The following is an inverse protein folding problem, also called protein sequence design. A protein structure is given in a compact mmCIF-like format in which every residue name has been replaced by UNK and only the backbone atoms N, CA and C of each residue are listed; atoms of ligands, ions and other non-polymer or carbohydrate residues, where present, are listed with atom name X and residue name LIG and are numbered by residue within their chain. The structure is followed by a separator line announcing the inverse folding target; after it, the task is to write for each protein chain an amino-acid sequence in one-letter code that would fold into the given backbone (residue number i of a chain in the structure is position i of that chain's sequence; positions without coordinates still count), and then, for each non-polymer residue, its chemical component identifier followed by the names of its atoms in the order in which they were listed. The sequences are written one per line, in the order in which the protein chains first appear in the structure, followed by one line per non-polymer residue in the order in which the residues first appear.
data_IF_326849343336
#
_entry.id   IF_326849343336
#
_cell.length_a   1.000
_cell.length_b   1.000
_cell.length_c   1.000
_cell.angle_alpha   90.00
_cell.angle_beta   90.00
_cell.angle_gamma   90.00
#
_symmetry.space_group_name_H-M   'P 1'
#
loop_
_entity.id
_entity.type
_entity.pdbx_description
1 polymer ?
#
# COMPACT_ATOMS: atom_id res chain seq x y z
N UNK A 1 13.02 27.06 -9.65
CA UNK A 1 13.77 26.85 -8.92
C UNK A 1 14.60 25.75 -9.90
N UNK A 2 16.08 25.44 -9.68
CA UNK A 2 16.79 24.45 -10.30
C UNK A 2 17.24 23.49 -9.93
N UNK A 3 17.12 22.08 -9.74
CA UNK A 3 16.96 20.87 -9.35
C UNK A 3 18.46 19.77 -10.23
N UNK A 4 18.87 19.54 -9.05
CA UNK A 4 19.97 18.60 -9.93
C UNK A 4 19.60 17.51 -10.64
N UNK A 5 18.36 16.86 -10.83
CA UNK A 5 17.83 16.12 -11.35
C UNK A 5 16.10 16.66 -12.20
N UNK A 6 16.08 15.63 -13.25
CA UNK A 6 14.82 15.79 -13.86
C UNK A 6 13.66 15.39 -12.63
N UNK A 7 12.48 16.06 -12.86
CA UNK A 7 11.09 15.50 -12.89
C UNK A 7 10.03 15.03 -13.41
N UNK A 8 9.59 14.31 -13.66
CA UNK A 8 8.53 13.82 -13.93
C UNK A 8 7.94 12.54 -14.34
N UNK A 9 6.67 11.96 -14.83
CA UNK A 9 5.91 10.93 -14.62
C UNK A 9 6.54 9.78 -15.21
N UNK A 10 7.94 10.33 -16.78
CA UNK A 10 8.11 9.10 -16.92
C UNK A 10 9.65 7.95 -15.85
N UNK A 11 9.83 8.93 -14.92
CA UNK A 11 10.82 8.47 -13.89
C UNK A 11 9.75 7.56 -13.24
N UNK A 12 8.62 7.55 -12.66
CA UNK A 12 7.60 6.74 -11.92
C UNK A 12 7.77 5.39 -11.86
N UNK A 13 8.23 4.27 -12.71
CA UNK A 13 8.50 3.36 -12.74
C UNK A 13 9.95 2.70 -12.21
N UNK A 14 10.74 3.91 -12.15
CA UNK A 14 12.32 3.18 -11.73
C UNK A 14 12.23 2.36 -10.66
N UNK A 15 13.12 1.39 -10.79
CA UNK A 15 13.86 0.86 -9.92
C UNK A 15 15.07 0.47 -9.22
N UNK A 16 15.77 0.87 -8.03
CA UNK A 16 16.37 0.66 -7.51
C UNK A 16 17.02 -0.39 -6.78
N UNK A 17 18.29 -1.59 -7.40
CA UNK A 17 18.49 -2.36 -7.18
C UNK A 17 20.02 -2.09 -6.17
N UNK A 18 20.64 -3.34 -5.22
CA UNK A 18 21.38 -2.65 -4.10
C UNK A 18 22.26 -2.38 -5.56
N UNK A 19 22.71 -3.04 -6.37
CA UNK A 19 23.92 -3.17 -7.26
C UNK A 19 23.88 -1.06 -7.42
N UNK A 20 23.01 -0.42 -8.04
CA UNK A 20 22.70 0.98 -8.08
C UNK A 20 22.38 2.13 -6.65
N UNK A 21 21.68 1.19 -5.97
CA UNK A 21 21.83 1.76 -4.40
C UNK A 21 22.74 2.88 -3.75
N UNK A 22 22.68 4.22 -4.12
CA UNK A 22 23.52 4.37 -2.98
C UNK A 22 23.04 5.25 -1.57
N UNK A 23 21.80 5.08 -1.23
CA UNK A 23 21.41 5.43 0.21
C UNK A 23 19.84 5.10 0.42
N UNK A 24 18.87 4.36 1.58
CA UNK A 24 18.66 3.56 1.91
C UNK A 24 17.46 4.21 3.12
N UNK A 25 16.14 5.12 3.06
CA UNK A 25 15.76 5.18 4.20
C UNK A 25 14.28 4.78 4.54
N UNK A 26 13.85 4.28 5.64
CA UNK A 26 13.16 3.35 5.91
C UNK A 26 13.08 1.60 6.16
N UNK A 27 11.87 0.90 4.97
CA UNK A 27 12.15 -0.24 4.73
C UNK A 27 12.26 -1.10 5.85
N UNK A 28 12.54 -2.19 5.14
CA UNK A 28 12.51 -3.94 6.73
C UNK A 28 13.46 -3.66 7.69
N UNK A 29 14.48 -2.60 7.63
CA UNK A 29 15.54 -2.81 8.23
C UNK A 29 15.41 -2.07 9.26
N UNK A 30 14.35 -0.29 9.29
CA UNK A 30 14.42 0.52 9.74
C UNK A 30 13.28 0.23 10.87
N UNK A 31 13.42 0.41 12.03
CA UNK A 31 12.18 0.97 13.42
C UNK A 31 11.26 1.89 12.87
N UNK A 32 11.83 2.64 13.24
CA UNK A 32 11.55 4.31 13.21
C UNK A 32 11.67 5.11 11.66
N UNK A 33 10.18 4.85 11.17
CA UNK A 33 10.25 5.36 9.84
C UNK A 33 8.69 5.51 9.69
N UNK A 34 8.08 6.96 9.23
CA UNK A 34 6.66 7.08 8.57
C UNK A 34 6.70 8.10 7.75
N UNK A 35 5.35 8.28 7.22
CA UNK A 35 5.07 9.85 5.96
C UNK A 35 3.66 10.41 6.76
N UNK A 36 3.61 11.57 6.44
CA UNK A 36 1.94 12.00 7.41
C UNK A 36 1.96 13.51 6.91
N UNK A 37 0.65 13.47 5.91
CA UNK A 37 0.26 15.05 5.93
C UNK A 37 -0.72 15.53 7.02
N UNK A 38 -0.76 16.57 6.81
CA UNK A 38 -1.58 17.29 8.21
C UNK A 38 -2.02 18.55 7.45
N UNK A 39 -3.65 18.89 7.86
CA UNK A 39 -4.24 20.03 7.42
C UNK A 39 -3.95 21.19 8.57
N UNK A 40 -3.48 22.25 8.32
CA UNK A 40 -3.04 23.49 9.79
C UNK A 40 -3.69 24.68 8.93
N UNK A 41 -4.18 25.34 10.24
CA UNK A 41 -4.11 26.73 9.72
C UNK A 41 -3.14 27.63 9.32
N UNK A 42 -3.35 28.32 8.34
CA UNK A 42 -2.52 29.22 7.56
C UNK A 42 -1.21 30.17 8.67
N UNK A 43 -1.52 30.12 9.39
CA UNK A 43 -0.51 30.83 10.88
C UNK A 43 0.25 30.23 10.64
N UNK A 44 -0.24 28.68 11.18
CA UNK A 44 0.42 27.79 12.14
C UNK A 44 2.40 27.36 11.19
N UNK A 45 1.66 27.64 9.71
CA UNK A 45 2.48 27.06 8.71
C UNK A 45 3.75 28.14 8.00
N UNK A 46 4.45 27.87 7.74
CA UNK A 46 5.51 29.37 6.79
C UNK A 46 5.53 28.60 5.51
N UNK A 47 5.15 29.36 4.16
CA UNK A 47 4.63 28.83 2.94
C UNK A 47 5.86 28.48 2.41
N UNK A 48 6.26 27.71 1.65
CA UNK A 48 7.46 26.96 1.14
C UNK A 48 8.95 26.55 2.00
N UNK A 49 8.44 26.56 2.99
CA UNK A 49 9.60 26.04 4.20
C UNK A 49 9.92 24.87 3.94
N UNK A 50 11.13 24.43 3.72
CA UNK A 50 11.81 23.24 3.80
C UNK A 50 12.42 23.23 5.44
N UNK A 51 12.19 22.07 6.08
CA UNK A 51 12.83 22.21 7.42
C UNK A 51 13.77 20.42 7.33
N UNK A 52 15.05 20.39 7.92
CA UNK A 52 15.63 18.96 7.96
C UNK A 52 15.98 19.14 9.28
N UNK A 53 15.61 17.72 10.03
CA UNK A 53 15.92 17.78 11.21
C UNK A 53 16.75 16.20 11.59
N UNK A 54 18.19 16.46 11.90
CA UNK A 54 19.23 15.41 11.89
C UNK A 54 19.90 15.55 10.77
N UNK A 55 21.11 13.92 10.40
CA UNK A 55 22.16 14.15 9.30
C UNK A 55 21.31 14.45 8.25
N UNK A 56 21.87 14.95 7.13
CA UNK A 56 21.55 14.58 5.42
C UNK A 56 22.21 13.92 5.08
N UNK A 57 22.29 13.51 3.69
CA UNK A 57 22.64 12.85 3.01
C UNK A 57 24.32 12.78 3.14
N UNK A 58 25.07 13.94 2.62
CA UNK A 58 25.94 14.65 2.72
C UNK A 58 27.02 13.98 4.21
N UNK A 59 26.03 14.17 5.35
CA UNK A 59 26.61 13.42 6.44
C UNK A 59 26.49 11.62 6.32
N UNK A 60 26.16 11.12 6.16
CA UNK A 60 25.59 10.21 5.86
C UNK A 60 26.43 9.12 5.60
N UNK A 61 26.86 7.81 5.38
CA UNK A 61 27.39 7.10 5.45
C UNK A 61 26.77 6.16 4.00
N UNK A 62 27.14 6.13 3.06
CA UNK A 62 26.24 5.34 1.36
C UNK A 62 26.24 3.75 1.84
N UNK A 63 25.33 2.99 0.48
CA UNK A 63 25.28 1.94 1.25
C UNK A 63 26.67 1.13 0.42
N UNK A 64 27.04 0.35 1.35
CA UNK A 64 28.22 -0.64 1.00
C UNK A 64 27.85 -2.15 1.11
N UNK A 65 27.95 -2.74 -0.13
CA UNK A 65 27.25 -4.29 -0.49
C UNK A 65 27.96 -5.07 1.08
N UNK A 66 29.44 -5.06 1.20
CA UNK A 66 30.53 -5.72 1.61
C UNK A 66 30.15 -5.29 3.49
N UNK A 67 30.03 -4.27 3.84
CA UNK A 67 30.04 -3.61 5.07
C UNK A 67 28.32 -3.81 5.73
N UNK A 68 27.36 -3.81 4.85
CA UNK A 68 26.10 -3.49 5.09
C UNK A 68 25.76 -1.99 5.13
N UNK A 69 25.10 -1.44 6.03
CA UNK A 69 24.86 -0.12 6.06
C UNK A 69 23.77 0.63 5.29
N UNK A 70 23.88 1.77 5.74
CA UNK A 70 23.00 2.84 4.34
C UNK A 70 21.67 2.82 4.25
N UNK A 71 21.67 2.36 5.70
CA UNK A 71 20.27 2.18 5.95
C UNK A 71 19.35 2.82 7.06
N UNK A 72 18.76 4.28 6.59
CA UNK A 72 18.49 5.11 7.70
C UNK A 72 17.00 5.44 8.15
N UNK A 73 16.56 5.96 9.52
CA UNK A 73 14.87 6.02 9.79
C UNK A 73 14.69 7.59 8.91
N UNK A 74 14.03 7.79 9.06
CA UNK A 74 13.28 8.85 8.31
C UNK A 74 11.61 8.96 8.36
N UNK A 75 11.59 10.46 9.11
CA UNK A 75 10.23 11.06 8.55
C UNK A 75 9.46 12.37 7.82
N UNK A 76 9.08 11.64 6.60
CA UNK A 76 8.88 12.96 5.61
C UNK A 76 7.05 13.17 6.21
N UNK A 77 7.36 14.97 6.70
CA UNK A 77 5.85 15.58 7.44
C UNK A 77 5.72 16.79 6.19
N UNK A 78 4.61 16.67 5.57
CA UNK A 78 3.43 17.77 4.80
C UNK A 78 2.76 18.71 5.37
N UNK A 79 3.07 19.74 5.85
CA UNK A 79 2.40 20.20 6.17
C UNK A 79 1.29 21.17 5.21
N UNK A 80 -0.30 21.30 5.06
CA UNK A 80 -0.83 22.24 3.82
C UNK A 80 -1.68 23.50 4.71
N UNK A 81 -2.20 24.35 3.97
CA UNK A 81 -2.85 24.90 4.43
C UNK A 81 -3.62 25.62 3.00
N UNK A 82 -5.34 25.91 3.15
CA UNK A 82 -5.94 26.60 1.54
C UNK A 82 -7.26 26.11 2.47
N UNK A 83 -8.25 27.43 2.03
CA UNK A 83 -9.47 27.57 2.36
C UNK A 83 -10.53 26.70 1.80
N UNK A 84 -10.32 25.93 0.65
CA UNK A 84 -10.83 24.85 0.28
C UNK A 84 -10.40 23.27 0.85
N UNK A 85 -9.61 23.03 1.33
CA UNK A 85 -9.11 21.94 2.20
C UNK A 85 -9.84 21.66 3.70
N UNK A 86 -10.13 20.25 3.62
CA UNK A 86 -10.74 19.81 4.69
C UNK A 86 -9.94 19.00 5.29
N UNK A 87 -9.97 18.05 6.33
CA UNK A 87 -9.29 16.85 6.56
C UNK A 87 -9.16 15.41 5.85
N UNK A 88 -10.21 15.53 4.92
CA UNK A 88 -10.43 14.47 4.50
C UNK A 88 -9.28 14.49 2.97
N UNK A 89 -8.57 15.46 2.63
CA UNK A 89 -7.04 15.92 1.86
C UNK A 89 -6.24 15.11 2.37
N UNK A 90 -6.08 14.81 3.80
CA UNK A 90 -4.62 14.42 3.96
C UNK A 90 -4.14 13.51 3.57
N UNK A 91 -4.92 12.14 3.45
CA UNK A 91 -4.88 11.09 3.10
C UNK A 91 -4.02 10.89 1.51
N UNK A 92 -4.97 12.15 1.02
CA UNK A 92 -4.81 12.30 -0.54
C UNK A 92 -3.31 13.02 -0.94
N UNK A 93 -2.74 13.73 -0.28
CA UNK A 93 -1.61 14.58 0.04
C UNK A 93 -0.80 13.20 0.72
N UNK A 94 -0.69 12.47 1.77
CA UNK A 94 -0.57 11.55 1.45
C UNK A 94 0.24 10.93 0.98
N UNK A 95 -0.98 10.12 -0.13
CA UNK A 95 -0.54 9.35 -1.01
C UNK A 95 0.58 9.37 -2.16
N UNK A 96 0.31 11.21 -2.49
CA UNK A 96 1.05 11.71 -3.35
C UNK A 96 2.27 11.87 -3.22
N UNK A 97 2.89 11.99 -1.65
CA UNK A 97 4.75 11.64 -1.24
C UNK A 97 4.89 10.67 -2.47
N UNK A 98 4.38 9.15 -2.58
CA UNK A 98 4.56 8.30 -3.44
C UNK A 98 5.02 8.81 -4.40
N UNK A 99 4.51 9.07 -5.24
CA UNK A 99 3.87 9.93 -6.72
C UNK A 99 5.25 10.72 -6.76
N UNK A 100 5.18 11.72 -6.16
CA UNK A 100 5.99 12.82 -5.91
C UNK A 100 7.83 12.65 -5.97
N UNK A 101 7.67 11.67 -4.83
CA UNK A 101 8.91 10.85 -5.15
C UNK A 101 9.53 9.88 -5.65
N UNK A 102 8.69 9.24 -6.40
CA UNK A 102 8.80 8.31 -7.61
C UNK A 102 9.02 9.36 -9.05
N UNK A 103 8.27 10.69 -9.00
CA UNK A 103 8.66 11.64 -10.49
C UNK A 103 9.80 12.06 -10.33
N UNK A 104 10.84 12.31 -9.16
CA UNK A 104 12.47 12.22 -9.15
C UNK A 104 13.22 11.49 -9.63
N UNK A 105 14.09 11.65 -10.67
CA UNK A 105 14.96 10.90 -11.27
C UNK A 105 16.00 10.40 -10.47
N UNK A 106 15.88 8.81 -10.39
CA UNK A 106 16.84 8.43 -9.59
C UNK A 106 16.42 8.16 -8.08
N UNK A 107 15.41 8.51 -7.71
CA UNK A 107 14.51 8.39 -6.41
C UNK A 107 13.80 7.29 -6.70
N UNK A 108 13.11 6.61 -5.59
CA UNK A 108 12.69 5.31 -5.54
C UNK A 108 11.49 5.53 -4.25
N UNK A 109 10.26 5.27 -4.16
CA UNK A 109 9.44 4.92 -3.12
C UNK A 109 8.69 3.98 -3.06
N UNK A 110 8.27 3.36 -1.91
CA UNK A 110 7.06 2.54 -1.91
C UNK A 110 6.92 2.24 -0.62
N UNK A 111 5.28 1.09 -0.54
CA UNK A 111 4.22 1.56 0.47
C UNK A 111 3.76 2.42 0.86
N UNK A 112 3.53 2.88 2.09
CA UNK A 112 2.71 4.20 2.85
C UNK A 112 3.06 4.44 4.46
N UNK A 113 2.52 5.90 4.82
CA UNK A 113 2.65 5.48 6.18
C UNK A 113 3.92 4.72 7.06
N UNK A 114 3.63 4.43 8.11
CA UNK A 114 4.98 3.78 8.81
C UNK A 114 5.30 2.43 7.88
N UNK A 115 5.28 2.00 7.13
CA UNK A 115 5.60 1.04 6.18
C UNK A 115 6.97 1.63 5.31
N UNK A 116 6.69 2.93 4.75
CA UNK A 116 7.38 3.73 4.16
C UNK A 116 8.72 2.43 3.70
N UNK A 117 9.07 3.42 2.38
CA UNK A 117 10.37 2.93 1.83
C UNK A 117 10.87 3.85 1.10
N UNK A 118 12.27 4.57 1.05
CA UNK A 118 12.52 5.49 -0.14
C UNK A 118 14.34 5.18 -0.10
N UNK A 119 14.46 4.99 -1.51
CA UNK A 119 15.87 4.81 -2.46
C UNK A 119 16.46 5.95 -3.34
N UNK A 120 17.32 6.16 -2.96
CA UNK A 120 17.80 7.28 -4.13
C UNK A 120 19.35 6.33 -4.53
N UNK A 121 19.67 6.36 -6.01
CA UNK A 121 20.37 5.83 -6.92
C UNK A 121 21.98 6.48 -6.74
N UNK A 122 22.75 5.82 -7.32
CA UNK A 122 24.25 6.43 -7.81
C UNK A 122 24.40 7.14 -8.44
N UNK A 123 23.26 7.34 -9.34
CA UNK A 123 23.45 8.22 -10.31
C UNK A 123 23.01 9.73 -10.49
N UNK A 124 22.23 9.94 -9.40
CA UNK A 124 21.66 11.11 -8.72
C UNK A 124 22.34 11.39 -7.92
N UNK A 125 23.03 10.37 -7.24
CA UNK A 125 24.49 11.48 -5.99
C UNK A 125 25.56 11.85 -7.23
N UNK A 126 25.46 11.58 -8.52
CA UNK A 126 26.68 11.90 -9.24
C UNK A 126 26.39 13.16 -10.21
N UNK A 127 25.26 13.31 -9.75
CA UNK A 127 24.24 15.00 -10.62
C UNK A 127 24.78 15.97 -9.36
N UNK A 128 25.09 15.65 -8.02
CA UNK A 128 24.79 16.47 -7.06
C UNK A 128 24.28 16.15 -5.98
N UNK A 129 22.73 15.87 -6.36
CA UNK A 129 21.55 15.35 -5.15
C UNK A 129 22.58 15.10 -3.73
N UNK A 130 22.78 15.94 -3.24
CA UNK A 130 23.08 15.32 -1.40
C UNK A 130 22.29 15.97 -0.51
N UNK A 131 21.58 16.38 -0.62
CA UNK A 131 20.43 17.25 0.39
C UNK A 131 19.22 16.60 0.30
N UNK A 132 18.39 15.94 1.88
CA UNK A 132 17.00 16.12 1.72
C UNK A 132 16.33 17.30 1.34
N UNK A 133 16.79 18.40 1.78
CA UNK A 133 16.36 19.64 1.71
C UNK A 133 15.93 19.49 -0.12
N UNK A 134 16.59 19.48 -0.64
CA UNK A 134 16.08 19.34 -2.29
C UNK A 134 14.99 18.46 -2.39
N UNK A 135 15.20 17.17 -1.59
CA UNK A 135 13.75 16.38 -1.98
C UNK A 135 12.48 17.12 -1.00
N UNK A 136 12.71 17.84 -0.15
CA UNK A 136 11.71 18.14 0.45
C UNK A 136 11.11 19.67 0.08
N UNK A 137 12.12 21.13 -1.28
CA UNK A 137 11.69 21.88 -2.10
C UNK A 137 10.67 21.13 -3.22
N UNK A 138 11.16 19.92 -4.24
CA UNK A 138 11.01 19.10 -4.37
C UNK A 138 9.08 18.72 -4.54
N UNK A 139 9.07 18.18 -3.14
CA UNK A 139 7.63 18.00 -2.82
C UNK A 139 6.90 19.43 -2.69
N UNK A 140 7.15 20.76 -2.22
CA UNK A 140 6.81 21.44 -1.71
C UNK A 140 6.37 21.94 -3.41
N UNK A 141 7.52 22.24 -4.35
CA UNK A 141 6.90 22.39 -5.88
C UNK A 141 5.87 21.20 -6.94
N UNK A 142 6.28 20.30 -6.74
CA UNK A 142 5.01 19.27 -7.49
C UNK A 142 3.89 19.42 -6.67
N UNK A 143 3.61 19.47 -5.45
CA UNK A 143 2.56 19.73 -4.42
C UNK A 143 1.47 21.09 -5.11
N UNK A 144 2.37 22.26 -4.69
CA UNK A 144 2.04 23.85 -4.99
C UNK A 144 1.25 23.76 -7.11
N UNK A 145 2.37 23.04 -7.81
CA UNK A 145 2.01 23.24 -9.20
C UNK A 145 0.92 22.19 -9.39
N UNK A 146 0.40 21.01 -9.21
CA UNK A 146 -0.34 20.13 -9.30
C UNK A 146 -1.54 20.35 -8.45
N UNK A 147 -1.76 21.43 -7.25
CA UNK A 147 -2.96 21.26 -6.57
C UNK A 147 -3.09 22.69 -5.73
N UNK A 148 -3.93 23.31 -6.76
CA UNK A 148 -3.97 25.01 -6.57
C UNK A 148 -4.93 25.06 -5.08
N UNK A 149 -5.06 24.19 -4.97
CA UNK A 149 -6.12 24.14 -3.52
C UNK A 149 -4.74 24.43 -2.37
N UNK A 150 -3.88 23.96 -2.49
CA UNK A 150 -2.71 24.68 -1.13
C UNK A 150 -2.52 25.70 -1.83
N UNK A 151 -2.77 26.45 -0.70
CA UNK A 151 -2.48 28.00 -0.60
C UNK A 151 -1.25 27.84 0.09
N UNK A 152 -0.66 27.45 1.27
CA UNK A 152 0.76 27.24 1.55
C UNK A 152 0.75 25.54 2.16
N UNK A 153 2.19 25.67 2.07
CA UNK A 153 2.56 24.24 2.71
C UNK A 153 4.47 24.06 2.72
N UNK A 154 4.33 23.36 4.16
CA UNK A 154 5.86 23.29 4.42
C UNK A 154 6.16 21.70 4.42
N UNK A 155 7.74 21.50 4.48
CA UNK A 155 7.68 20.00 4.66
C UNK A 155 8.67 20.24 5.38
N UNK A 156 9.14 19.11 6.66
CA UNK A 156 9.56 18.97 7.40
C UNK A 156 9.82 17.43 6.80
N UNK A 157 11.31 16.71 7.15
CA UNK A 157 11.99 15.91 6.24
C UNK A 157 13.02 15.51 8.53
N UNK A 158 12.86 14.05 8.98
CA UNK A 158 13.61 14.04 10.10
C UNK A 158 14.35 12.73 9.72
N UNK A 159 15.27 12.92 10.12
CA UNK A 159 16.33 11.88 10.01
C UNK A 159 17.11 11.30 11.51
N UNK A 160 16.67 12.01 12.39
CA UNK A 160 16.95 11.85 13.98
C UNK A 160 16.05 10.74 14.39
N UNK A 161 16.78 9.91 14.41
CA UNK A 161 16.46 8.43 14.87
C UNK A 161 15.01 8.59 16.35
N UNK A 162 15.73 9.39 17.41
CA UNK A 162 15.03 9.97 18.62
C UNK A 162 13.90 10.33 18.33
N UNK A 163 13.81 11.68 18.03
CA UNK A 163 12.56 12.50 17.30
C UNK A 163 11.66 11.88 16.87
N UNK A 164 12.08 10.47 15.75
CA UNK A 164 11.15 9.63 14.90
C UNK A 164 10.04 9.13 15.54
N UNK A 165 10.98 8.57 16.73
CA UNK A 165 10.81 7.28 17.77
C UNK A 165 9.20 8.13 18.72
N UNK A 166 9.74 8.92 19.16
CA UNK A 166 8.97 9.87 19.89
C UNK A 166 7.19 10.49 19.05
N UNK A 167 7.51 10.74 17.61
CA UNK A 167 6.31 11.37 16.66
C UNK A 167 5.52 9.37 16.31
N UNK A 168 6.41 8.93 16.18
CA UNK A 168 5.48 7.86 15.13
C UNK A 168 4.57 7.00 15.94
N UNK A 169 4.08 7.12 17.48
CA UNK A 169 2.69 6.48 18.09
C UNK A 169 1.64 7.76 17.42
N UNK A 170 1.74 9.20 17.71
CA UNK A 170 1.32 10.33 17.02
C UNK A 170 0.57 9.68 15.72
N UNK A 171 1.59 9.25 14.62
CA UNK A 171 1.06 9.08 13.50
C UNK A 171 0.24 8.48 13.53
N UNK A 172 1.02 6.93 14.27
CA UNK A 172 -0.18 5.90 14.32
C UNK A 172 -1.61 5.67 14.68
N UNK A 173 -1.49 7.13 15.64
CA UNK A 173 -2.81 7.03 16.12
C UNK A 173 -4.11 7.80 14.69
N UNK A 174 -3.50 8.71 14.25
CA UNK A 174 -3.56 9.33 12.62
C UNK A 174 -4.10 8.04 12.00
N UNK A 175 -3.60 7.07 11.60
CA UNK A 175 -4.07 6.24 10.41
C UNK A 175 -4.65 5.85 11.21
N UNK A 176 -4.72 5.26 12.30
CA UNK A 176 -5.75 4.02 12.93
C UNK A 176 -7.27 4.48 12.89
N UNK A 177 -6.82 6.30 13.25
CA UNK A 177 -8.44 6.94 13.11
C UNK A 177 -8.75 6.87 11.81
N UNK A 178 -7.97 6.83 10.91
CA UNK A 178 -8.90 6.68 9.35
C UNK A 178 -9.11 5.55 9.18
N UNK A 179 -8.53 4.16 9.63
CA UNK A 179 -8.81 2.97 9.06
C UNK A 179 -10.24 2.38 10.36
N UNK A 180 -9.84 2.94 11.50
CA UNK A 180 -11.44 2.95 12.18
C UNK A 180 -12.51 3.74 11.79
N UNK A 181 -12.45 4.81 11.17
CA UNK A 181 -13.49 5.65 10.28
C UNK A 181 -14.01 4.28 9.09
N UNK A 182 -13.21 4.30 8.15
CA UNK A 182 -13.62 3.26 6.80
C UNK A 182 -14.02 1.92 7.38
N UNK A 183 -13.86 1.32 8.07
CA UNK A 183 -14.72 0.18 8.87
C UNK A 183 -15.83 0.30 9.21
N UNK A 184 -16.66 1.52 9.79
CA UNK A 184 -17.91 1.93 9.98
C UNK A 184 -18.95 1.71 8.71
N UNK A 185 -18.38 2.08 7.49
CA UNK A 185 -19.28 1.61 5.80
C UNK A 185 -19.35 0.60 5.24
N UNK A 186 -20.32 -0.01 4.58
CA UNK A 186 -20.58 -1.40 4.34
C UNK A 186 -20.67 -0.83 2.64
N UNK A 187 -20.88 -1.78 1.57
CA UNK A 187 -20.46 -1.40 0.34
C UNK A 187 -22.17 -1.44 -0.11
N UNK A 188 -23.05 -1.67 0.98
CA UNK A 188 -24.21 -2.04 0.75
C UNK A 188 -25.25 0.02 1.12
N UNK A 189 -24.32 0.87 1.91
CA UNK A 189 -24.35 2.01 2.32
C UNK A 189 -24.36 3.00 1.10
N UNK A 190 -23.89 2.34 0.10
CA UNK A 190 -23.22 3.31 -0.73
C UNK A 190 -23.67 3.16 -2.48
N UNK A 191 -24.09 3.82 -3.28
CA UNK A 191 -24.29 3.42 -4.87
C UNK A 191 -23.18 3.72 -5.87
N UNK A 192 -22.12 4.55 -4.83
CA UNK A 192 -20.72 4.61 -5.57
C UNK A 192 -19.53 4.39 -5.61
N UNK A 193 -18.44 3.93 -5.61
CA UNK A 193 -17.38 3.02 -5.67
C UNK A 193 -16.50 3.94 -6.33
N UNK A 194 -15.13 3.79 -5.91
CA UNK A 194 -14.07 4.38 -6.76
C UNK A 194 -12.89 3.78 -7.38
N UNK A 195 -12.20 4.13 -8.68
CA UNK A 195 -11.40 3.47 -9.22
C UNK A 195 -10.24 4.34 -9.29
N UNK A 196 -8.66 4.04 -9.30
CA UNK A 196 -7.96 4.32 -9.58
C UNK A 196 -6.56 3.95 -10.69
N UNK A 197 -6.82 4.60 -11.11
CA UNK A 197 -5.42 4.24 -12.69
C UNK A 197 -3.89 5.07 -12.16
N UNK A 198 -3.59 5.37 -10.95
CA UNK A 198 -2.69 6.07 -10.59
C UNK A 198 -1.26 5.01 -11.01
N UNK A 199 -1.87 3.68 -11.13
CA UNK A 199 -0.54 2.45 -11.13
C UNK A 199 -0.23 2.50 -12.85
N UNK A 200 -1.07 2.71 -13.55
CA UNK A 200 -0.78 2.06 -15.28
C UNK A 200 0.02 2.87 -15.82
N UNK A 201 0.63 3.73 -15.25
CA UNK A 201 2.43 4.05 -15.83
C UNK A 201 3.53 2.96 -15.45
N UNK A 202 3.42 1.67 -14.86
CA UNK A 202 4.34 0.40 -14.88
C UNK A 202 3.04 -1.03 -15.40
N UNK A 203 1.92 -0.63 -14.62
CA UNK A 203 0.72 -1.89 -14.91
C UNK A 203 -0.56 -1.66 -15.44
N UNK A 204 -0.28 -1.28 -17.15
CA UNK A 204 -1.24 -0.67 -18.28
C UNK A 204 -2.43 -1.37 -17.98
N UNK A 205 -3.02 -2.66 -17.78
CA UNK A 205 -3.92 -2.51 -17.58
C UNK A 205 -4.95 -3.08 -16.29
N UNK A 206 -3.73 -2.66 -15.51
CA UNK A 206 -5.01 -2.56 -14.20
C UNK A 206 -5.25 -1.23 -13.70
N UNK A 207 -6.45 -1.11 -13.00
CA UNK A 207 -7.14 -0.36 -12.23
C UNK A 207 -7.86 -0.90 -10.66
N UNK A 208 -7.68 -0.26 -9.99
CA UNK A 208 -7.93 -0.29 -8.51
C UNK A 208 -9.39 0.04 -8.72
N UNK A 209 -10.43 -0.95 -8.10
CA UNK A 209 -11.45 -1.15 -7.94
C UNK A 209 -11.69 -0.65 -6.16
N UNK A 210 -12.04 0.33 -5.27
CA UNK A 210 -11.98 0.44 -4.27
C UNK A 210 -13.54 0.92 -3.56
N UNK A 211 -13.58 0.00 -2.48
CA UNK A 211 -15.28 0.02 -1.96
C UNK A 211 -15.03 0.06 -0.49
N UNK A 212 -16.34 0.17 0.04
CA UNK A 212 -15.83 0.15 1.65
C UNK A 212 -15.78 -0.29 2.38
N UNK A 213 -15.92 -1.72 2.07
CA UNK A 213 -15.29 -3.35 2.37
C UNK A 213 -13.66 -3.82 1.47
N UNK A 214 -13.64 -2.71 0.60
CA UNK A 214 -12.39 -3.34 0.16
C UNK A 214 -11.49 -2.18 -0.41
N UNK A 215 -10.48 -2.35 0.61
CA UNK A 215 -9.29 -0.76 0.10
C UNK A 215 -8.42 -1.24 -0.92
N UNK A 216 -7.73 0.32 -1.78
CA UNK A 216 -7.15 -0.40 -2.31
C UNK A 216 -5.94 -1.43 -2.51
N UNK A 217 -5.17 -2.03 -3.16
CA UNK A 217 -4.07 -2.88 -2.74
C UNK A 217 -2.79 -2.56 -2.38
N UNK A 218 -2.87 -1.09 -2.45
CA UNK A 218 -1.53 -0.21 -2.18
C UNK A 218 -2.12 -0.04 -0.44
N UNK A 219 -2.58 -0.36 -0.06
CA UNK A 219 -3.16 -0.29 1.51
C UNK A 219 -3.61 1.53 1.98
N UNK A 220 -3.36 2.41 0.75
CA UNK A 220 -2.93 3.75 1.19
C UNK A 220 -4.54 4.37 0.73
N UNK A 221 -5.62 3.95 0.25
CA UNK A 221 -6.53 4.23 -0.06
C UNK A 221 -7.73 3.98 -0.20
N UNK A 222 -8.20 4.36 0.89
CA UNK A 222 -9.72 3.39 1.26
C UNK A 222 -11.04 4.25 0.40
N UNK A 223 -12.01 4.17 0.54
CA UNK A 223 -13.32 4.31 0.10
C UNK A 223 -13.88 5.75 0.28
N UNK A 224 -13.18 6.45 1.30
CA UNK A 224 -13.48 7.72 1.82
C UNK A 224 -12.37 8.94 1.21
N UNK A 225 -11.02 8.58 0.83
CA UNK A 225 -9.95 9.06 -0.03
C UNK A 225 -10.54 8.73 -1.30
N UNK A 226 -10.99 8.05 -1.58
CA UNK A 226 -11.54 7.73 -3.07
C UNK A 226 -12.50 9.34 -3.34
N UNK A 227 -13.70 9.17 -2.33
CA UNK A 227 -14.31 10.30 -2.39
C UNK A 227 -13.57 11.28 -2.48
N UNK A 228 -12.95 12.20 -1.55
CA UNK A 228 -12.09 13.22 -1.41
C UNK A 228 -11.22 13.45 -2.52
N UNK A 229 -10.62 12.81 -3.07
CA UNK A 229 -9.67 12.53 -4.63
C UNK A 229 -10.68 12.95 -5.72
N UNK A 230 -11.66 12.45 -5.80
CA UNK A 230 -12.60 12.24 -6.87
C UNK A 230 -12.79 13.73 -6.84
N UNK A 231 -13.50 14.41 -5.31
CA UNK A 231 -14.44 15.79 -5.38
C UNK A 231 -13.08 16.74 -5.69
N UNK A 232 -11.47 16.85 -4.79
CA UNK A 232 -10.49 17.80 -4.95
C UNK A 232 -9.72 17.49 -6.48
N UNK A 233 -9.91 16.85 -6.80
CA UNK A 233 -8.83 16.48 -8.49
C UNK A 233 -10.01 15.30 -9.57
N UNK A 234 -11.14 16.45 -9.98
CA UNK A 234 -12.24 15.23 -10.56
C UNK A 234 -11.75 14.54 -12.37
N UNK A 235 -10.81 15.19 -12.90
CA UNK A 235 -10.28 14.65 -14.23
C UNK A 235 -8.83 14.31 -13.78
N UNK A 236 -8.69 13.88 -11.98
CA UNK A 236 -7.14 13.04 -11.74
C UNK A 236 -7.45 11.60 -12.13
N UNK A 237 -6.36 10.67 -11.53
CA UNK A 237 -6.40 9.74 -11.90
C UNK A 237 -7.39 8.53 -10.75
N UNK A 238 -7.86 9.31 -10.15
CA UNK A 238 -9.38 8.66 -8.92
C UNK A 238 -10.64 9.15 -9.08
N UNK A 239 -11.38 8.37 -9.87
CA UNK A 239 -12.54 9.01 -10.29
C UNK A 239 -13.80 7.82 -9.44
N UNK A 240 -15.03 8.83 -9.05
CA UNK A 240 -15.91 7.88 -8.90
C UNK A 240 -16.48 6.61 -9.85
N UNK A 241 -17.07 5.57 -9.53
CA UNK A 241 -17.60 4.35 -10.69
C UNK A 241 -19.13 4.23 -9.64
N UNK A 242 -20.42 4.81 -10.47
CA UNK A 242 -21.34 4.35 -10.27
C UNK A 242 -21.81 2.32 -9.90
N UNK A 243 -22.04 2.29 -9.54
CA UNK A 243 -21.97 0.48 -8.56
C UNK A 243 -23.06 0.14 -10.01
N UNK A 244 -23.94 0.80 -10.56
CA UNK A 244 -24.75 -0.18 -11.59
C UNK A 244 -25.59 -1.04 -10.70
N UNK A 245 -26.07 -2.05 -11.67
CA UNK A 245 -26.46 -3.63 -11.12
C UNK A 245 -25.74 -4.25 -10.62
N UNK A 246 -26.03 -4.71 -9.30
CA UNK A 246 -25.71 -5.87 -8.73
C UNK A 246 -25.69 -7.24 -8.94
N UNK A 247 -25.07 -7.54 -9.66
CA UNK A 247 -24.43 -9.36 -10.07
C UNK A 247 -24.91 -9.98 -9.47
N UNK A 248 -23.67 -10.03 -8.51
CA UNK A 248 -23.76 -11.37 -7.64
C UNK A 248 -22.78 -10.33 -6.46
N UNK A 249 -24.01 -11.03 -5.36
CA UNK A 249 -23.26 -10.13 -4.14
C UNK A 249 -22.41 -10.77 -3.16
N UNK A 250 -22.06 -11.97 -3.22
CA UNK A 250 -21.16 -12.97 -2.71
C UNK A 250 -19.88 -12.37 -3.40
N UNK A 251 -19.63 -12.51 -4.37
CA UNK A 251 -18.50 -12.47 -5.34
C UNK A 251 -18.02 -10.96 -5.77
N UNK A 252 -19.05 -10.20 -5.47
CA UNK A 252 -18.90 -8.55 -5.27
C UNK A 252 -18.96 -8.20 -6.62
N UNK A 253 -19.83 -8.40 -7.58
CA UNK A 253 -20.01 -8.01 -9.30
C UNK A 253 -21.01 -7.10 -9.01
N UNK A 254 -20.97 -6.13 -9.99
CA UNK A 254 -21.08 -4.89 -10.29
C UNK A 254 -20.87 -4.62 -11.85
N UNK A 255 -22.32 -4.36 -12.39
CA UNK A 255 -22.31 -4.11 -14.21
C UNK A 255 -21.55 -2.82 -14.00
N UNK A 256 -21.67 -1.44 -12.84
CA UNK A 256 -20.79 -0.19 -13.58
C UNK A 256 -19.59 -0.83 -13.16
N UNK A 257 -19.32 -1.57 -12.73
CA UNK A 257 -17.44 -2.10 -12.03
C UNK A 257 -16.93 -2.76 -13.32
N UNK A 258 -17.57 -3.57 -13.64
CA UNK A 258 -17.39 -4.38 -15.20
C UNK A 258 -17.29 -3.68 -15.83
N UNK A 259 -17.93 -2.44 -16.24
CA UNK A 259 -18.10 -1.45 -17.31
C UNK A 259 -16.42 -0.50 -17.36
N UNK A 260 -16.44 -0.44 -16.11
CA UNK A 260 -15.33 0.54 -16.22
C UNK A 260 -13.93 -0.35 -16.15
N UNK A 261 -13.50 -1.21 -15.55
CA UNK A 261 -12.86 -2.59 -15.62
C UNK A 261 -12.42 -3.02 -17.37
N UNK A 262 -13.62 -2.85 -18.21
CA UNK A 262 -13.40 -3.03 -19.36
C UNK A 262 -12.66 -1.77 -20.19
N UNK A 263 -13.46 -0.49 -19.68
CA UNK A 263 -12.94 1.12 -20.58
C UNK A 263 -11.05 1.29 -20.01
N UNK A 264 -11.04 0.86 -18.81
CA UNK A 264 -9.77 1.37 -18.15
C UNK A 264 -8.74 -0.09 -18.25
N UNK A 265 -9.11 -0.86 -18.52
CA UNK A 265 -7.80 -2.22 -18.77
C UNK A 265 -7.64 -2.14 -20.11
N UNK A 266 -7.86 -1.16 -21.07
CA UNK A 266 -7.91 -1.10 -22.16
C UNK A 266 -8.57 -2.38 -23.29
N UNK A 267 -9.86 -2.46 -22.35
CA UNK A 267 -10.85 -3.57 -23.17
C UNK A 267 -9.76 -5.19 -22.95
N UNK A 268 -8.78 -5.41 -22.44
CA UNK A 268 -7.93 -6.67 -21.23
C UNK A 268 -9.27 -7.75 -20.63
N UNK A 269 -9.86 -6.70 -19.63
CA UNK A 269 -10.47 -7.54 -18.78
C UNK A 269 -12.22 -7.07 -19.24
N UNK A 270 -12.92 -7.71 -18.84
CA UNK A 270 -14.52 -7.36 -18.82
C UNK A 270 -15.18 -7.71 -17.46
N UNK A 271 -14.91 -7.77 -16.76
CA UNK A 271 -15.39 -8.40 -15.20
C UNK A 271 -14.32 -8.69 -14.31
N UNK A 272 -14.80 -8.63 -13.11
CA UNK A 272 -13.82 -8.37 -11.70
C UNK A 272 -14.61 -8.68 -10.68
N UNK A 273 -14.34 -9.53 -10.10
CA UNK A 273 -14.81 -10.57 -8.31
C UNK A 273 -14.36 -9.44 -7.46
N UNK A 274 -14.91 -8.62 -6.95
CA UNK A 274 -14.51 -7.99 -5.42
C UNK A 274 -13.52 -8.57 -4.67
N UNK A 275 -14.45 -9.62 -4.50
CA UNK A 275 -14.24 -10.85 -3.09
C UNK A 275 -13.83 -12.03 -3.23
N UNK A 276 -13.00 -12.33 -4.40
CA UNK A 276 -12.85 -13.88 -4.90
C UNK A 276 -10.95 -13.74 -5.62
N UNK A 277 -10.17 -14.44 -4.90
CA UNK A 277 -9.10 -14.85 -5.91
C UNK A 277 -9.64 -16.02 -6.95
N UNK A 278 -10.55 -16.43 -7.34
CA UNK A 278 -10.70 -17.43 -8.65
C UNK A 278 -11.64 -16.73 -9.68
N UNK A 279 -11.89 -17.34 -10.79
CA UNK A 279 -12.11 -16.63 -12.38
C UNK A 279 -11.49 -15.15 -12.60
N UNK A 280 -12.26 -14.45 -11.91
CA UNK A 280 -11.99 -12.50 -11.88
C UNK A 280 -11.25 -12.12 -11.14
N UNK A 281 -10.58 -12.61 -10.66
CA UNK A 281 -9.43 -11.72 -9.63
C UNK A 281 -9.38 -10.49 -9.95
N UNK A 282 -9.87 -9.56 -9.00
CA UNK A 282 -9.10 -7.91 -9.24
C UNK A 282 -7.49 -8.05 -9.72
N UNK A 283 -7.26 -7.48 -10.29
CA UNK A 283 -5.60 -7.11 -11.18
C UNK A 283 -4.65 -6.52 -9.89
N UNK A 284 -3.40 -6.64 -10.51
CA UNK A 284 -2.43 -6.17 -9.20
C UNK A 284 -1.25 -5.53 -10.22
N UNK A 285 -0.91 -4.36 -9.67
CA UNK A 285 0.07 -3.40 -10.44
C UNK A 285 1.23 -3.88 -9.76
N UNK A 286 1.92 -3.55 -8.75
CA UNK A 286 2.71 -4.20 -8.16
C UNK A 286 3.18 -3.33 -6.69
N UNK A 287 2.52 -2.47 -5.88
CA UNK A 287 2.60 -1.83 -5.03
C UNK A 287 1.66 -2.27 -3.86
N UNK A 288 1.15 -3.64 -4.41
CA UNK A 288 0.63 -4.20 -2.58
C UNK A 288 1.64 -4.54 -1.69
N UNK A 289 0.54 -4.15 -0.42
CA UNK A 289 1.42 -4.88 1.14
C UNK A 289 1.80 -6.00 1.12
N UNK A 290 0.91 -7.05 0.44
CA UNK A 290 0.68 -8.53 0.63
C UNK A 290 0.12 -9.38 -0.22
N UNK A 291 0.47 -10.31 -0.74
CA UNK A 291 -0.10 -11.43 -1.60
C UNK A 291 -1.23 -12.47 -0.75
N UNK A 292 -2.16 -12.63 -1.54
CA UNK A 292 -2.58 -13.87 -1.16
C UNK A 292 -3.28 -14.78 -2.16
N UNK A 293 -2.33 -15.66 -1.93
CA UNK A 293 -2.18 -17.37 -2.82
C UNK A 293 -2.22 -18.31 -2.14
N UNK A 294 -2.93 -19.14 -3.24
CA UNK A 294 -3.39 -20.52 -3.40
C UNK A 294 -2.68 -21.25 -2.83
N UNK A 295 -3.00 -22.85 -2.22
CA UNK A 295 -2.29 -24.27 -1.59
C UNK A 295 -2.92 -24.88 -2.32
N UNK A 296 -2.73 -25.27 -3.17
CA UNK A 296 -3.83 -26.85 -3.94
C UNK A 296 -3.90 -28.11 -3.03
N UNK A 297 -2.70 -28.60 -2.14
CA UNK A 297 -2.37 -29.72 -1.47
C UNK A 297 -3.73 -29.50 -0.34
N UNK A 298 -3.88 -28.28 0.39
CA UNK A 298 -4.81 -27.99 1.45
C UNK A 298 -6.11 -27.09 0.91
N UNK A 299 -6.18 -27.16 -0.22
CA UNK A 299 -7.38 -26.43 -0.78
C UNK A 299 -7.73 -25.27 -0.44
N UNK A 300 -6.73 -24.65 0.29
CA UNK A 300 -6.70 -23.30 1.35
C UNK A 300 -5.79 -21.61 0.63
N UNK A 301 -5.73 -21.06 1.24
CA UNK A 301 -4.65 -19.61 1.25
C UNK A 301 -3.66 -19.44 2.37
N UNK A 302 -2.58 -19.21 1.52
CA UNK A 302 -1.99 -18.40 2.22
C UNK A 302 -1.62 -16.87 2.14
N UNK A 303 -0.89 -15.81 2.90
CA UNK A 303 -0.65 -14.68 2.94
C UNK A 303 0.76 -14.13 3.20
N UNK A 304 1.47 -13.19 2.36
CA UNK A 304 2.92 -12.88 2.14
C UNK A 304 2.95 -11.67 2.34
N UNK A 305 3.56 -10.98 3.30
CA UNK A 305 3.77 -9.47 3.17
C UNK A 305 5.25 -8.66 2.78
N UNK A 306 5.16 -7.60 1.78
CA UNK A 306 6.50 -7.40 1.04
C UNK A 306 7.98 -7.09 1.90
N UNK A 307 7.33 -6.84 3.24
CA UNK A 307 9.19 -7.00 4.30
C UNK A 307 9.47 -8.08 4.58
N UNK A 308 8.34 -9.35 4.05
CA UNK A 308 8.74 -10.87 4.79
C UNK A 308 10.09 -11.52 4.06
N UNK A 309 10.81 -11.67 5.07
CA UNK A 309 12.14 -12.62 4.30
C UNK A 309 12.39 -14.16 4.51
N UNK A 310 12.12 -14.42 3.74
CA UNK A 310 12.39 -16.05 3.26
C UNK A 310 11.15 -16.69 2.00
N UNK A 311 11.09 -17.65 2.19
CA UNK A 311 10.04 -18.47 1.75
C UNK A 311 8.45 -19.03 2.69
N UNK A 312 7.46 -18.20 1.60
CA UNK A 312 6.68 -19.46 1.88
C UNK A 312 6.32 -20.79 2.33
N UNK A 313 4.93 -20.84 3.10
CA UNK A 313 5.27 -22.58 2.52
C UNK A 313 5.09 -23.44 1.83
N UNK A 314 4.63 -22.67 0.65
CA UNK A 314 5.20 -23.19 -1.01
C UNK A 314 6.17 -22.97 -1.66
N UNK A 315 7.44 -22.76 -0.94
CA UNK A 315 8.97 -22.41 -1.16
C UNK A 315 8.90 -21.00 -2.16
N UNK A 316 8.46 -20.06 -2.27
CA UNK A 316 8.26 -19.02 -3.10
C UNK A 316 8.65 -18.01 -1.80
N UNK A 317 9.39 -16.85 -2.58
CA UNK A 317 9.63 -15.62 -2.20
C UNK A 317 8.50 -14.56 -2.05
N UNK A 318 8.59 -13.63 -1.10
CA UNK A 318 7.80 -12.45 -1.92
C UNK A 318 8.07 -11.84 -3.16
N UNK A 319 9.19 -11.08 -3.37
CA UNK A 319 9.27 -10.63 -4.89
C UNK A 319 9.39 -11.99 -6.31
N UNK A 320 9.45 -13.15 -5.86
CA UNK A 320 9.06 -14.04 -7.16
C UNK A 320 7.73 -14.28 -7.35
N UNK A 321 6.81 -14.32 -6.09
CA UNK A 321 5.42 -13.96 -6.35
C UNK A 321 4.69 -12.85 -7.12
N UNK A 322 5.21 -12.33 -6.53
CA UNK A 322 5.35 -10.66 -7.18
C UNK A 322 5.26 -10.30 -8.04
N UNK A 323 6.68 -10.83 -8.57
CA UNK A 323 6.60 -10.55 -10.69
C UNK A 323 5.68 -12.01 -11.59
N UNK A 324 5.06 -12.44 -10.39
CA UNK A 324 4.04 -13.33 -11.17
C UNK A 324 2.25 -12.95 -11.18
N UNK A 325 2.17 -12.22 -10.54
CA UNK A 325 1.38 -11.56 -9.53
C UNK A 325 0.82 -10.45 -10.03
N UNK A 326 2.08 -9.16 -10.57
CA UNK A 326 1.91 -7.75 -10.92
C UNK A 326 2.12 -7.72 -12.25
N UNK A 327 1.66 -6.31 -12.64
CA UNK A 327 1.40 -6.15 -13.94
C UNK A 327 -0.10 -5.93 -14.76
N UNK A 328 -0.95 -5.44 -14.06
CA UNK A 328 -2.34 -5.57 -14.32
C UNK A 328 -2.46 -6.71 -14.90
N UNK A 329 -2.41 -8.00 -14.25
CA UNK A 329 -3.06 -9.28 -14.35
C UNK A 329 -4.37 -9.68 -13.79
N UNK A 330 -5.13 -10.11 -14.46
CA UNK A 330 -5.94 -11.58 -13.56
C UNK A 330 -5.31 -12.62 -13.38
N UNK A 331 -4.82 -13.29 -12.30
CA UNK A 331 -3.97 -14.21 -11.88
C UNK A 331 -5.07 -14.61 -10.88
N UNK A 332 -5.51 -16.29 -11.42
CA UNK A 332 -6.36 -16.91 -10.57
C UNK A 332 -5.67 -17.64 -9.31
N UNK A 333 -5.91 -17.29 -8.02
CA UNK A 333 -5.27 -17.98 -6.82
C UNK A 333 -4.20 -17.03 -6.28
N UNK A 334 -3.87 -15.74 -6.95
CA UNK A 334 -3.03 -15.11 -6.55
C UNK A 334 -3.47 -13.81 -6.86
N UNK A 335 -3.63 -12.59 -5.73
CA UNK A 335 -4.46 -11.63 -5.59
C UNK A 335 -3.45 -10.71 -4.35
N UNK A 336 -2.80 -9.64 -5.44
CA UNK A 336 -2.15 -8.47 -4.36
C UNK A 336 -3.41 -7.87 -3.71
N UNK A 337 -2.57 -7.71 -2.64
CA UNK A 337 -3.87 -7.40 -1.26
C UNK A 337 -3.04 -5.87 -0.31
N UNK A 338 -3.96 -5.00 0.13
CA UNK A 338 -3.90 -4.19 1.14
C UNK A 338 -4.07 -4.82 2.57
N UNK A 339 -2.91 -4.53 3.76
CA UNK A 339 -3.24 -5.45 5.12
C UNK A 339 -4.25 -5.31 5.51
N UNK A 340 -4.90 -3.94 5.71
CA UNK A 340 -5.93 -3.69 6.37
C UNK A 340 -7.71 -4.50 5.74
N UNK A 341 -7.32 -5.55 4.38
CA UNK A 341 -8.63 -5.90 4.28
C UNK A 341 -8.38 -6.97 5.06
N UNK A 342 -7.73 -7.33 5.69
CA UNK A 342 -7.72 -8.84 7.02
C UNK A 342 -9.10 -8.05 7.87
N UNK A 343 -9.10 -7.06 8.13
CA UNK A 343 -10.37 -6.36 9.06
C UNK A 343 -11.73 -6.66 8.38
N UNK A 344 -11.57 -6.75 6.99
CA UNK A 344 -13.19 -6.30 6.20
C UNK A 344 -13.86 -7.54 6.46
N UNK A 345 -15.56 -7.45 6.68
CA UNK A 345 -15.88 -8.64 6.63
C UNK A 345 -16.30 -8.83 5.33
N UNK A 346 -15.52 -8.90 4.27
CA UNK A 346 -15.92 -9.44 3.07
C UNK A 346 -14.82 -9.86 1.83
N UNK A 347 -13.41 -9.75 3.15
CA UNK A 347 -12.48 -10.69 3.05
C UNK A 347 -12.54 -11.47 2.08
N UNK A 348 -11.68 -11.90 0.85
CA UNK A 348 -11.97 -12.96 0.23
C UNK A 348 -13.36 -14.02 0.52
N UNK A 349 -14.36 -13.28 0.37
CA UNK A 349 -15.65 -14.35 1.15
C UNK A 349 -16.26 -15.28 0.12
N UNK A 350 -16.06 -14.89 -0.81
CA UNK A 350 -16.59 -16.00 -2.12
C UNK A 350 -15.93 -17.28 -1.91
N UNK A 351 -14.78 -17.09 -1.33
CA UNK A 351 -13.71 -18.31 -1.38
C UNK A 351 -13.45 -18.55 0.27
N UNK A 352 -14.55 -18.06 1.46
CA UNK A 352 -14.38 -18.80 2.40
C UNK A 352 -13.34 -17.77 3.10
N UNK A 353 -13.06 -16.83 3.17
CA UNK A 353 -12.83 -15.52 3.88
C UNK A 353 -11.52 -16.01 4.75
N UNK A 354 -11.29 -15.64 5.73
CA UNK A 354 -10.12 -15.89 6.98
C UNK A 354 -10.27 -17.00 7.41
N UNK A 355 -11.55 -17.78 7.33
CA UNK A 355 -11.43 -19.24 7.72
C UNK A 355 -10.98 -20.05 6.94
N UNK A 356 -10.71 -19.98 5.80
CA UNK A 356 -10.01 -20.49 5.10
C UNK A 356 -8.66 -20.42 4.60
N UNK A 357 -7.69 -19.10 4.93
CA UNK A 357 -6.69 -18.84 5.48
C UNK A 357 -6.00 -19.66 6.71
N UNK A 358 -4.72 -20.65 5.75
CA UNK A 358 -4.13 -21.53 6.81
C UNK A 358 -2.58 -21.46 7.11
N UNK A 359 -2.01 -19.97 6.40
CA UNK A 359 -0.73 -19.67 6.38
C UNK A 359 -0.35 -17.99 6.46
N UNK A 360 0.30 -17.54 7.36
CA UNK A 360 0.91 -16.08 7.22
C UNK A 360 1.99 -15.95 8.42
N UNK A 361 2.97 -15.22 7.89
CA UNK A 361 3.73 -14.46 8.48
C UNK A 361 3.79 -14.43 10.39
N UNK A 362 4.55 -14.64 11.49
CA UNK A 362 4.07 -14.22 12.66
C UNK A 362 3.47 -12.34 12.33
N UNK A 363 4.61 -11.64 11.90
CA UNK A 363 4.11 -10.12 12.06
C UNK A 363 2.88 -9.97 11.72
N UNK A 364 2.14 -11.21 10.46
CA UNK A 364 1.09 -10.26 10.50
C UNK A 364 -0.14 -11.15 11.20
N UNK A 365 0.24 -12.33 11.46
CA UNK A 365 -0.08 -13.09 12.46
C UNK A 365 -0.88 -11.65 14.04
N UNK A 366 0.41 -11.66 14.59
CA UNK A 366 0.47 -10.67 15.43
C UNK A 366 -0.24 -8.93 15.12
N UNK A 367 -0.10 -8.70 14.34
CA UNK A 367 -0.51 -7.55 13.60
C UNK A 367 -2.03 -7.52 13.80
N UNK A 368 -2.72 -8.32 13.21
CA UNK A 368 -4.37 -8.45 13.43
C UNK A 368 -4.41 -9.78 14.07
N UNK A 369 -4.45 -9.86 15.40
CA UNK A 369 -4.28 -10.71 16.54
C UNK A 369 -5.45 -10.64 17.00
N UNK A 370 -5.94 -9.34 17.00
CA UNK A 370 -7.75 -8.96 17.78
C UNK A 370 -8.43 -9.33 16.88
N UNK A 371 -8.43 -9.36 15.22
CA UNK A 371 -9.45 -10.38 14.10
C UNK A 371 -9.41 -11.53 14.24
N UNK A 372 -8.13 -11.89 14.50
CA UNK A 372 -8.18 -13.51 14.23
C UNK A 372 -8.62 -13.84 15.48
N UNK A 373 -8.16 -13.34 16.92
CA UNK A 373 -8.71 -14.06 18.33
C UNK A 373 -10.16 -13.71 17.90
N UNK A 374 -11.25 -12.88 17.75
CA UNK A 374 -12.55 -12.40 17.50
C UNK A 374 -12.73 -13.83 17.03
N UNK A 375 -12.70 -14.16 15.68
CA UNK A 375 -12.99 -15.64 14.76
C UNK A 375 -12.48 -16.67 15.59
N UNK A 376 -11.86 -17.25 16.26
CA UNK A 376 -11.62 -17.96 16.64
C UNK A 376 -10.31 -18.85 15.93
N UNK A 377 -9.53 -18.00 14.81
CA UNK A 377 -8.79 -18.60 14.20
C UNK A 377 -7.31 -18.25 14.51
N UNK A 378 -6.64 -17.43 15.54
CA UNK A 378 -5.58 -16.66 16.03
C UNK A 378 -4.93 -18.57 16.13
N UNK A 379 -5.05 -19.43 16.95
CA UNK A 379 -4.00 -20.49 17.32
C UNK A 379 -4.33 -22.14 15.87
N UNK A 380 -5.43 -21.39 14.97
CA UNK A 380 -5.45 -22.35 14.20
C UNK A 380 -4.40 -22.22 12.67
N UNK A 381 -4.17 -20.91 12.71
CA UNK A 381 -3.10 -20.86 10.97
C UNK A 381 -1.57 -20.75 11.86
N UNK A 382 -0.89 -21.25 10.52
CA UNK A 382 0.38 -21.88 11.06
C UNK A 382 1.27 -20.28 10.49
N UNK A 383 2.43 -20.61 11.16
CA UNK A 383 3.58 -19.46 10.89
C UNK A 383 4.87 -20.01 10.33
N UNK A 384 5.97 -19.00 9.82
CA UNK A 384 7.06 -19.67 9.17
C UNK A 384 7.96 -20.55 10.40
N UNK A 385 7.57 -19.89 11.77
CA UNK A 385 8.11 -20.65 12.84
C UNK A 385 7.88 -21.93 13.40
N UNK A 386 6.86 -22.34 12.66
CA UNK A 386 5.73 -23.45 12.60
C UNK A 386 5.54 -24.64 11.65
N UNK A 387 5.52 -24.45 10.52
CA UNK A 387 5.57 -25.04 9.29
C UNK A 387 6.57 -24.09 8.51
N UNK A 388 7.36 -25.02 7.66
CA UNK A 388 8.35 -24.72 6.31
C UNK A 388 8.26 -25.05 5.01
N UNK A 389 6.98 -26.09 5.16
CA UNK A 389 6.71 -26.82 3.79
C UNK A 389 5.06 -26.84 3.67
N UNK A 390 4.50 -27.53 2.07
CA UNK A 390 3.12 -27.76 2.44
C UNK A 390 3.29 -29.66 3.33
N UNK A 391 4.49 -30.42 3.16
CA UNK A 391 4.29 -31.75 3.59
C UNK A 391 4.12 -31.72 5.40
N UNK A 392 4.54 -30.57 6.04
CA UNK A 392 4.21 -29.78 7.55
C UNK A 392 3.18 -29.59 7.68
N UNK A 393 2.47 -28.98 6.31
CA UNK A 393 1.15 -27.94 6.88
C UNK A 393 -0.16 -28.75 7.41
N UNK A 394 -0.26 -29.99 6.58
CA UNK A 394 -1.36 -30.83 6.62
C UNK A 394 -1.61 -31.31 7.89
N UNK A 395 -0.70 -32.05 8.42
CA UNK A 395 -0.39 -32.58 9.95
C UNK A 395 -0.14 -31.89 11.33
N UNK A 396 0.05 -30.45 10.92
CA UNK A 396 -0.20 -29.06 11.77
C UNK A 396 -1.55 -29.07 11.82
N UNK A 397 -2.41 -28.66 10.44
CA UNK A 397 -3.89 -28.44 10.73
C UNK A 397 -4.60 -29.25 11.05
N UNK A 398 -4.18 -30.23 10.84
CA UNK A 398 -5.20 -31.38 11.36
C UNK A 398 -4.70 -31.47 13.17
N UNK A 399 -3.63 -31.30 13.50
CA UNK A 399 -3.51 -30.99 14.95
C UNK A 399 -4.11 -29.92 15.77
N UNK A 400 -4.10 -28.52 15.18
CA UNK A 400 -4.91 -27.57 16.02
C UNK A 400 -6.61 -27.92 15.65
N UNK A 401 -6.96 -28.63 14.37
CA UNK A 401 -7.89 -28.57 14.01
C UNK A 401 -8.53 -27.42 13.39
N UNK A 402 -8.04 -27.49 12.32
CA UNK A 402 -8.08 -25.55 11.87
C UNK A 402 -9.69 -25.85 11.43
N UNK A 403 -10.48 -24.86 10.94
CA UNK A 403 -11.94 -24.86 10.74
C UNK A 403 -12.00 -25.38 9.29
N UNK A 404 -11.68 -24.61 8.11
CA UNK A 404 -11.84 -25.26 6.71
C UNK A 404 -11.02 -27.27 6.85
N UNK A 405 -10.16 -27.39 7.23
CA UNK A 405 -9.60 -28.65 6.95
C UNK A 405 -10.97 -29.42 7.84
N UNK A 406 -11.54 -29.05 8.50
CA UNK A 406 -12.75 -30.10 9.71
C UNK A 406 -13.91 -30.15 8.98
N UNK A 407 -13.98 -29.53 7.43
CA UNK A 407 -15.56 -29.14 6.95
C UNK A 407 -16.21 -28.46 8.09
N UNK A 408 -15.78 -27.45 8.84
CA UNK A 408 -16.86 -26.76 9.58
C UNK A 408 -17.07 -25.23 8.93
N UNK A 409 -16.48 -25.07 7.77
CA UNK A 409 -16.78 -23.69 6.87
C UNK A 409 -17.37 -24.12 5.65
N UNK A 410 -18.68 -23.37 5.58
CA UNK A 410 -19.40 -23.77 4.02
C UNK A 410 -19.34 -22.71 3.15
N UNK A 411 -19.19 -22.90 1.91
CA UNK A 411 -18.89 -21.55 1.40
C UNK A 411 -20.09 -20.91 1.03
N UNK A 412 -20.30 -19.47 0.71
CA UNK A 412 -21.61 -18.87 0.62
C UNK A 412 -21.90 -19.41 -0.78
N UNK A 413 -23.43 -19.72 -1.01
CA UNK A 413 -24.34 -20.01 -2.12
C UNK A 413 -24.57 -18.64 -3.10
#
# INVERSE_FOLDING_TARGET
MEFHVDLGPQYEGEVIRKEDLYIEFGGPKVAHKFELATLKRPEEIENEKVELIGPDINELEPYDEVKGGGSYPIAVLVDIAGKELDKDAEPIIERKIHMYTNYTEGWYHMNQRQDMWIRMNKDCAKKGFNSLKELGEIYNFLFTSEMAIIEKIQTTIITDEEKIAKLLPQALEVYNARDNRALTLRDEDVDTFYGCVLCQSFAPTHISIIAPNRIANCGAINWFDGRAAAKIDPEGPIFAIPKGKLIDPIKGEYEGVNKVEYEKSLATYDRVYLYSAFEHPHTSCGCFQAIVYYIPEVDAFGIVHRDFKGECVIGETFSHMAGETSGGRQVEGRLGTGLEQLRSPKFIQADGGLARMVWMPKEIKERYRDVLEEKGLYDKMATEEEVKNVDELTPFLEKVGHPWIKGEVELPE
#
